data_IF_928581886477
#
_entry.id   IF_928581886477
#
_cell.length_a   1.000
_cell.length_b   1.000
_cell.length_c   1.000
_cell.angle_alpha   90.00
_cell.angle_beta   90.00
_cell.angle_gamma   90.00
#
_symmetry.space_group_name_H-M   'P 1'
#
loop_
_entity.id
_entity.type
_entity.pdbx_description
1 polymer ?
#
# COMPACT_ATOMS: atom_id res chain seq x y z
N UNK A 1 3.40 -7.50 3.97
CA UNK A 1 3.76 -7.61 2.39
C UNK A 1 5.04 -7.93 2.15
N UNK A 2 5.14 -8.57 1.25
CA UNK A 2 6.48 -9.32 0.34
C UNK A 2 7.06 -8.32 -0.13
N UNK A 3 6.58 -7.24 -0.73
CA UNK A 3 7.95 -6.40 -1.10
C UNK A 3 7.89 -4.75 -0.63
N UNK A 4 7.63 -4.59 0.74
CA UNK A 4 7.17 -3.52 1.77
C UNK A 4 8.83 -4.06 2.41
N UNK A 5 9.50 -3.50 2.53
CA UNK A 5 10.75 -4.04 3.23
C UNK A 5 10.93 -2.65 4.70
N UNK A 6 10.50 -2.04 4.79
CA UNK A 6 10.50 -1.37 6.19
C UNK A 6 9.41 -0.22 6.29
N UNK A 7 8.89 0.39 7.05
CA UNK A 7 7.75 1.46 7.43
C UNK A 7 8.36 2.02 9.16
N UNK A 8 9.18 3.02 8.34
CA UNK A 8 9.30 3.90 9.97
C UNK A 8 8.69 5.33 9.65
N UNK A 9 8.12 5.73 11.09
CA UNK A 9 7.64 7.06 11.50
C UNK A 9 8.79 7.76 11.17
N UNK A 10 8.98 9.06 10.86
CA UNK A 10 9.44 9.92 11.35
C UNK A 10 9.55 10.34 12.91
N UNK A 11 10.59 10.34 13.48
CA UNK A 11 10.71 11.16 14.59
C UNK A 11 10.29 12.27 14.84
N UNK A 12 11.14 13.57 13.86
CA UNK A 12 10.34 14.86 13.99
C UNK A 12 9.65 15.50 13.58
N UNK A 13 8.87 14.47 12.60
CA UNK A 13 7.41 14.58 12.23
C UNK A 13 6.42 13.28 11.97
N UNK A 14 6.01 13.39 13.41
CA UNK A 14 5.36 11.68 13.48
C UNK A 14 4.26 11.77 12.49
N UNK A 15 3.57 12.65 11.93
CA UNK A 15 2.51 12.66 11.05
C UNK A 15 2.77 12.04 9.78
N UNK A 16 3.94 11.93 9.43
CA UNK A 16 4.84 11.30 8.11
C UNK A 16 5.49 9.97 8.26
N UNK A 17 5.09 8.81 7.32
CA UNK A 17 6.30 7.95 7.51
C UNK A 17 6.67 7.72 6.33
N UNK A 18 8.47 7.35 6.07
CA UNK A 18 9.07 6.56 5.23
C UNK A 18 8.95 5.26 5.24
N UNK A 19 8.36 4.79 4.22
CA UNK A 19 8.42 3.36 2.82
C UNK A 19 9.48 3.16 2.30
N UNK A 20 9.62 1.96 2.42
CA UNK A 20 10.61 1.27 1.44
C UNK A 20 10.40 -0.43 0.90
N UNK A 21 10.35 0.15 -0.35
CA UNK A 21 10.26 -0.83 -1.28
C UNK A 21 11.58 -1.76 -1.85
N UNK A 22 12.00 -2.96 -1.63
CA UNK A 22 12.63 -3.87 -2.17
C UNK A 22 12.42 -4.94 -2.77
N UNK A 23 12.49 -5.40 -4.11
CA UNK A 23 12.34 -6.37 -4.96
C UNK A 23 13.24 -6.54 -6.02
N UNK A 24 13.88 -7.81 -6.39
CA UNK A 24 14.63 -8.50 -6.84
C UNK A 24 13.53 -8.41 -8.85
N UNK A 25 14.17 -7.77 -9.19
CA UNK A 25 13.74 -8.54 -10.73
C UNK A 25 15.27 -8.21 -11.76
N UNK A 26 14.88 -8.66 -12.35
CA UNK A 26 15.81 -9.09 -13.80
C UNK A 26 17.24 -9.16 -13.43
N UNK A 27 17.55 -9.90 -12.09
CA UNK A 27 18.73 -9.97 -11.45
C UNK A 27 19.32 -9.07 -10.46
N UNK A 28 18.33 -7.69 -10.58
CA UNK A 28 18.88 -6.49 -9.76
C UNK A 28 17.74 -6.22 -8.58
N UNK A 29 18.50 -5.81 -7.68
CA UNK A 29 17.84 -5.63 -6.54
C UNK A 29 17.29 -4.21 -7.10
N UNK A 30 15.95 -3.85 -7.03
CA UNK A 30 15.42 -2.59 -6.88
C UNK A 30 14.99 -1.94 -5.76
N UNK A 31 15.31 -0.68 -5.37
CA UNK A 31 14.70 -0.47 -3.85
C UNK A 31 14.24 0.91 -4.67
N UNK A 32 12.95 1.46 -4.31
CA UNK A 32 12.57 2.42 -4.25
C UNK A 32 11.84 3.07 -2.65
N UNK A 33 11.66 4.14 -2.51
CA UNK A 33 11.60 4.96 -0.91
C UNK A 33 10.30 5.85 -1.46
N UNK A 34 9.62 5.87 -0.41
CA UNK A 34 8.83 7.16 -0.40
C UNK A 34 8.33 7.51 0.99
N UNK A 35 8.12 9.07 0.94
CA UNK A 35 7.20 9.63 1.82
C UNK A 35 6.09 9.86 2.17
N UNK A 36 5.53 9.26 2.86
CA UNK A 36 3.64 9.18 2.70
C UNK A 36 3.24 9.65 4.33
N UNK A 37 2.01 10.46 3.71
CA UNK A 37 1.29 11.47 5.03
C UNK A 37 -0.30 10.82 4.97
N UNK A 38 -0.50 10.01 5.78
CA UNK A 38 -1.98 9.88 6.35
C UNK A 38 -2.43 11.25 5.93
N UNK A 39 -4.17 11.10 4.96
CA UNK A 39 -5.25 12.02 5.71
C UNK A 39 -5.92 11.91 6.70
N UNK A 40 -6.87 12.57 6.79
CA UNK A 40 -7.61 12.69 8.38
C UNK A 40 -8.63 11.64 7.91
N UNK A 41 -8.31 10.49 9.07
CA UNK A 41 -9.36 9.09 9.17
C UNK A 41 -10.82 9.69 9.16
N UNK A 42 -11.25 8.80 8.56
CA UNK A 42 -13.00 8.21 8.93
C UNK A 42 -13.31 7.13 9.51
N UNK A 43 -13.40 7.63 11.21
CA UNK A 43 -13.35 6.60 11.96
C UNK A 43 -14.59 5.39 11.84
N UNK A 44 -13.79 3.96 11.28
CA UNK A 44 -14.62 3.29 10.95
C UNK A 44 -14.93 2.95 9.29
N UNK A 45 -14.74 3.73 8.79
CA UNK A 45 -15.05 4.05 7.36
C UNK A 45 -13.85 4.03 6.42
N UNK A 46 -12.88 5.23 6.65
CA UNK A 46 -11.97 5.40 5.64
C UNK A 46 -10.60 5.39 6.96
N UNK A 47 -9.47 4.64 6.11
CA UNK A 47 -7.94 5.48 6.24
C UNK A 47 -7.74 5.82 4.57
N UNK A 48 -6.88 6.77 4.18
CA UNK A 48 -6.26 6.79 3.09
C UNK A 48 -4.78 7.98 3.49
N UNK A 49 -4.35 7.89 2.43
CA UNK A 49 -3.03 8.55 2.54
C UNK A 49 -2.24 9.10 1.18
N UNK A 50 -1.48 9.90 0.87
CA UNK A 50 -1.08 10.02 -0.52
C UNK A 50 0.87 10.10 -0.11
N UNK A 51 1.67 9.55 -1.21
CA UNK A 51 2.58 10.03 -0.93
C UNK A 51 3.37 11.76 -1.48
N UNK A 52 4.38 12.13 -0.51
CA UNK A 52 4.96 14.00 -0.50
C UNK A 52 6.14 13.94 -1.31
N UNK A 53 6.85 12.29 -1.29
CA UNK A 53 8.54 12.62 -1.97
C UNK A 53 8.77 11.11 -2.66
N UNK A 54 9.20 11.15 -3.26
CA UNK A 54 10.14 9.74 -3.96
C UNK A 54 8.78 9.06 -4.91
N UNK A 55 8.64 7.58 -4.85
CA UNK A 55 7.37 7.21 -5.67
C UNK A 55 5.99 7.87 -5.73
N UNK A 56 5.49 8.52 -6.72
CA UNK A 56 4.13 8.83 -6.92
C UNK A 56 3.28 7.97 -6.38
N UNK A 57 2.17 7.84 -5.06
CA UNK A 57 1.20 6.93 -5.22
C UNK A 57 0.48 7.61 -4.07
N UNK A 58 -0.55 6.90 -4.58
CA UNK A 58 -2.26 7.48 -3.19
C UNK A 58 -3.27 5.82 -3.26
N UNK A 59 -4.05 6.23 -1.88
CA UNK A 59 -4.30 5.19 -2.15
C UNK A 59 -5.56 5.25 -1.05
N UNK A 60 -6.52 4.38 -0.85
CA UNK A 60 -7.65 4.37 0.52
C UNK A 60 -8.20 2.90 0.60
N UNK A 61 -8.08 2.60 2.15
CA UNK A 61 -9.17 1.80 2.03
C UNK A 61 -10.34 2.23 2.94
N UNK A 62 -11.23 1.68 2.49
CA UNK A 62 -12.73 1.95 2.88
C UNK A 62 -13.46 0.39 3.38
N UNK A 63 -13.99 1.06 4.48
CA UNK A 63 -14.84 -0.43 5.27
C UNK A 63 -16.40 0.06 5.13
N UNK A 64 -17.03 -1.12 4.74
CA UNK A 64 -18.13 -1.10 4.45
C UNK A 64 -19.03 -2.29 6.06
N UNK A 65 -19.35 -2.07 7.18
CA UNK A 65 -20.15 -2.56 7.88
C UNK A 65 -20.79 -3.17 6.78
N UNK A 66 -21.50 -4.84 7.10
CA UNK A 66 -22.56 -5.40 6.52
C UNK A 66 -23.31 -5.70 8.15
N UNK A 67 -23.04 -6.20 9.00
CA UNK A 67 -23.61 -6.43 10.25
C UNK A 67 -22.14 -6.43 11.45
N UNK A 68 -22.93 -6.90 12.76
CA UNK A 68 -21.91 -7.05 13.55
C UNK A 68 -20.79 -7.99 13.51
N UNK A 69 -20.28 -8.56 12.78
CA UNK A 69 -19.66 -9.73 12.46
C UNK A 69 -18.93 -9.77 11.07
N UNK A 70 -19.19 -8.86 10.13
CA UNK A 70 -18.85 -8.82 9.22
C UNK A 70 -18.87 -7.17 8.24
N UNK A 71 -17.90 -7.05 7.64
CA UNK A 71 -17.38 -6.21 6.51
C UNK A 71 -16.82 -5.92 5.50
N UNK A 72 -17.14 -5.41 4.38
CA UNK A 72 -16.21 -5.50 3.23
C UNK A 72 -15.40 -4.52 3.29
N UNK A 73 -14.12 -5.18 2.89
CA UNK A 73 -12.79 -3.75 2.68
C UNK A 73 -12.95 -3.56 1.45
N UNK A 74 -12.43 -2.68 1.21
CA UNK A 74 -12.28 -2.21 -0.27
C UNK A 74 -10.72 -1.22 -0.46
N UNK A 75 -10.06 -1.60 -0.99
CA UNK A 75 -8.51 -1.12 -1.49
C UNK A 75 -8.54 -0.62 -2.86
N UNK A 76 -8.32 0.95 -2.36
CA UNK A 76 -7.83 1.46 -3.91
C UNK A 76 -6.46 2.34 -3.80
N UNK A 77 -5.70 1.60 -4.72
CA UNK A 77 -4.25 2.45 -5.14
C UNK A 77 -3.99 3.05 -6.43
N UNK A 78 -3.71 3.73 -6.38
CA UNK A 78 -3.38 4.93 -7.48
C UNK A 78 -1.28 4.86 -7.80
N UNK A 79 -0.80 4.33 -8.75
CA UNK A 79 0.18 5.15 -8.47
C UNK A 79 1.09 5.24 -10.15
N UNK A 80 2.31 5.98 -10.17
CA UNK A 80 2.85 6.41 -11.06
C UNK A 80 3.97 5.15 -10.82
N UNK A 81 4.06 4.67 -12.95
CA UNK A 81 5.56 3.59 -12.64
C UNK A 81 6.39 4.49 -12.94
N UNK A 82 7.49 4.53 -12.44
CA UNK A 82 9.04 5.39 -12.54
C UNK A 82 9.41 4.45 -13.84
N UNK A 83 10.15 5.78 -14.87
CA UNK A 83 10.08 6.04 -15.98
C UNK A 83 11.21 4.35 -16.64
N UNK A 84 11.96 4.37 -15.95
CA UNK A 84 12.68 3.05 -15.94
C UNK A 84 11.94 1.31 -16.15
N UNK A 85 10.81 1.55 -15.34
CA UNK A 85 9.91 0.82 -15.58
C UNK A 85 8.67 0.56 -16.81
N UNK A 86 8.79 1.90 -17.34
CA UNK A 86 7.97 1.84 -18.31
C UNK A 86 7.50 0.68 -19.70
N UNK A 87 9.04 0.33 -19.90
CA UNK A 87 8.59 -0.97 -21.14
C UNK A 87 7.91 -2.56 -20.28
N UNK A 88 7.77 -2.41 -19.27
CA UNK A 88 7.30 -3.08 -18.14
C UNK A 88 5.95 -3.03 -17.30
N UNK A 89 5.39 -2.05 -17.71
CA UNK A 89 4.45 -2.01 -17.35
C UNK A 89 2.81 -2.15 -17.60
N UNK A 90 2.93 -3.06 -18.22
CA UNK A 90 1.84 -4.10 -19.20
C UNK A 90 1.76 -5.41 -17.90
N UNK A 91 2.90 -5.78 -17.36
CA UNK A 91 3.75 -6.56 -16.48
C UNK A 91 3.00 -6.39 -14.99
N UNK A 92 3.55 -4.73 -15.04
CA UNK A 92 3.25 -4.50 -13.20
C UNK A 92 1.71 -4.62 -12.68
N UNK A 93 0.93 -3.55 -13.82
CA UNK A 93 -0.75 -4.12 -12.92
C UNK A 93 -1.14 -5.31 -12.57
N UNK A 94 -1.25 -7.14 -13.45
CA UNK A 94 -1.46 -7.47 -12.92
C UNK A 94 -0.66 -8.41 -11.71
N UNK A 95 0.34 -8.11 -11.84
CA UNK A 95 1.47 -8.69 -10.90
C UNK A 95 0.97 -7.73 -9.22
N UNK A 96 0.62 -6.26 -9.32
CA UNK A 96 0.47 -5.46 -8.00
C UNK A 96 -0.85 -5.95 -8.05
N UNK A 97 -1.59 -6.08 -8.62
CA UNK A 97 -3.19 -6.50 -8.11
C UNK A 97 -3.57 -8.60 -7.37
N UNK A 98 -2.79 -9.34 -8.22
CA UNK A 98 -2.25 -10.22 -7.15
C UNK A 98 -1.50 -10.47 -5.92
N UNK A 99 -0.72 -9.20 -5.67
CA UNK A 99 -0.03 -9.31 -4.90
C UNK A 99 -0.80 -8.64 -3.76
N UNK A 100 -1.69 -7.06 -3.63
CA UNK A 100 -2.36 -6.42 -3.21
C UNK A 100 -4.12 -7.40 -2.70
N UNK A 101 -4.83 -8.50 -3.72
CA UNK A 101 -5.49 -9.49 -3.28
C UNK A 101 -5.06 -10.28 -2.28
N UNK A 102 -3.97 -11.20 -2.50
CA UNK A 102 -3.12 -11.75 -1.68
C UNK A 102 -2.66 -11.23 0.01
N UNK A 103 -2.78 -9.43 0.23
CA UNK A 103 -2.66 -8.90 1.12
C UNK A 103 -3.87 -8.68 2.37
N UNK A 104 -4.62 -8.53 0.94
CA UNK A 104 -5.87 -8.31 1.76
C UNK A 104 -7.01 -9.64 2.59
N UNK A 105 -6.55 -10.90 1.41
CA UNK A 105 -7.04 -12.02 2.17
C UNK A 105 -6.20 -12.35 3.35
N UNK A 106 -5.04 -12.15 3.79
CA UNK A 106 -4.04 -12.44 4.39
C UNK A 106 -4.56 -11.66 5.74
N UNK A 107 -5.40 -10.25 5.44
CA UNK A 107 -5.69 -8.91 6.14
C UNK A 107 -7.23 -10.07 6.91
N UNK A 108 -8.25 -10.03 6.03
CA UNK A 108 -9.21 -10.36 6.29
C UNK A 108 -9.20 -12.18 7.10
N UNK A 109 -8.13 -12.73 7.52
CA UNK A 109 -7.75 -13.69 8.12
C UNK A 109 -7.37 -13.73 9.31
N UNK A 110 -6.45 -12.59 9.93
CA UNK A 110 -5.82 -11.50 10.31
C UNK A 110 -6.99 -11.47 11.45
N UNK A 111 -7.86 -10.55 10.74
CA UNK A 111 -8.77 -9.42 11.36
C UNK A 111 -9.77 -10.63 12.01
N UNK A 112 -10.51 -11.89 11.53
CA UNK A 112 -11.82 -13.06 12.02
C UNK A 112 -10.91 -14.06 12.70
N UNK A 113 -9.42 -14.01 13.51
CA UNK A 113 -8.68 -14.98 13.98
C UNK A 113 -8.76 -13.98 15.45
N UNK A 114 -9.38 -12.94 16.09
CA UNK A 114 -9.35 -12.00 16.40
C UNK A 114 -11.15 -11.54 17.15
#
# INVERSE_FOLDING_TARGET
MPFISSVKILEDKPDLSKWSLKYKAFGRDIEFSWLARNMQPIPNQKIHWRSLEGLPNRGAVRFFPKGPSSCIVELTVSYEVPQLLVPFASALKPFLETLLRRGLDRFATFAKSY
#
